data_IF_227194946618
#
_entry.id   IF_227194946618
#
_cell.length_a   1.000
_cell.length_b   1.000
_cell.length_c   1.000
_cell.angle_alpha   90.00
_cell.angle_beta   90.00
_cell.angle_gamma   90.00
#
_symmetry.space_group_name_H-M   'P 1'
#
loop_
_entity.id
_entity.type
_entity.pdbx_description
1 polymer ?
#
# COMPACT_ATOMS: atom_id res chain seq x y z
N UNK A 1 14.08 -6.77 28.77
CA UNK A 1 13.22 -6.62 27.70
C UNK A 1 13.19 -4.98 27.09
N UNK A 2 13.75 -5.24 26.10
CA UNK A 2 13.84 -3.39 25.73
C UNK A 2 12.07 -2.94 25.58
N UNK A 3 11.98 -1.57 25.50
CA UNK A 3 10.63 -1.12 25.04
C UNK A 3 10.79 -1.65 23.22
N UNK A 4 11.72 -1.65 22.53
CA UNK A 4 11.49 -2.06 21.32
C UNK A 4 10.97 -3.16 21.03
N UNK A 5 11.53 -4.23 21.96
CA UNK A 5 11.26 -5.59 21.53
C UNK A 5 9.97 -5.85 22.15
N UNK A 6 9.15 -5.04 23.02
CA UNK A 6 7.77 -5.08 23.52
C UNK A 6 7.11 -4.25 22.31
N UNK A 7 7.48 -3.62 21.19
CA UNK A 7 6.56 -3.11 20.68
C UNK A 7 6.65 -3.93 19.21
N UNK A 8 8.06 -4.44 19.16
CA UNK A 8 7.65 -4.96 18.17
C UNK A 8 7.16 -6.67 18.06
N UNK A 9 7.03 -6.99 18.63
CA UNK A 9 5.84 -7.93 19.52
C UNK A 9 4.95 -7.97 19.53
N UNK A 10 4.16 -6.68 19.82
CA UNK A 10 2.78 -5.85 19.97
C UNK A 10 2.52 -5.87 18.25
N UNK A 11 3.26 -5.64 17.48
CA UNK A 11 2.97 -5.81 15.96
C UNK A 11 3.10 -7.24 15.16
N UNK A 12 4.00 -7.94 15.72
CA UNK A 12 4.38 -9.45 15.17
C UNK A 12 2.67 -9.96 15.03
N UNK A 13 1.96 -9.97 16.66
CA UNK A 13 1.10 -10.31 17.27
C UNK A 13 -0.41 -9.64 16.66
N UNK A 14 -0.65 -8.74 16.02
CA UNK A 14 -1.25 -7.58 15.48
C UNK A 14 -1.15 -8.68 14.48
N UNK A 15 -0.55 -8.60 13.21
CA UNK A 15 -0.22 -8.94 11.95
C UNK A 15 -0.40 -10.91 11.90
N UNK A 16 -0.37 -11.41 13.03
CA UNK A 16 -0.96 -13.08 13.01
C UNK A 16 -1.99 -13.31 13.64
N UNK A 17 -2.88 -11.88 14.24
CA UNK A 17 -4.19 -12.24 14.31
C UNK A 17 -4.91 -11.83 13.65
N UNK A 18 -4.66 -12.00 12.25
CA UNK A 18 -4.71 -11.93 10.64
C UNK A 18 -5.54 -13.14 10.02
N UNK A 19 -6.67 -13.00 9.49
CA UNK A 19 -7.07 -14.02 8.67
C UNK A 19 -5.80 -14.31 7.50
N UNK A 20 -5.41 -15.47 7.19
CA UNK A 20 -4.41 -15.55 6.47
C UNK A 20 -4.63 -15.08 4.72
N UNK A 21 -5.85 -14.76 4.79
CA UNK A 21 -5.96 -14.15 3.56
C UNK A 21 -5.86 -12.72 3.13
N UNK A 22 -6.51 -11.69 4.78
CA UNK A 22 -5.84 -10.39 4.88
C UNK A 22 -4.30 -10.32 5.10
N UNK A 23 -3.77 -10.94 5.71
CA UNK A 23 -2.41 -11.18 5.66
C UNK A 23 -1.59 -11.48 4.49
N UNK A 24 -1.81 -12.26 3.99
CA UNK A 24 -1.13 -12.49 2.37
C UNK A 24 -1.90 -11.12 1.49
N UNK A 25 -2.53 -10.40 1.60
CA UNK A 25 -2.90 -9.25 1.27
C UNK A 25 -1.70 -7.78 1.82
N UNK A 26 -1.75 -7.92 3.18
CA UNK A 26 -1.27 -7.02 3.90
C UNK A 26 0.62 -7.28 3.38
N UNK A 27 1.32 -8.18 3.46
CA UNK A 27 2.03 -8.27 3.06
C UNK A 27 2.34 -8.38 1.06
N UNK A 28 1.79 -8.12 0.44
CA UNK A 28 1.46 -7.57 -0.89
C UNK A 28 2.14 -6.29 -0.77
N UNK A 29 1.43 -5.39 0.12
CA UNK A 29 1.12 -3.94 0.16
C UNK A 29 2.68 -3.33 0.91
N UNK A 30 3.66 -3.91 1.41
CA UNK A 30 4.65 -3.22 1.75
C UNK A 30 5.53 -2.15 0.74
N UNK A 31 5.46 -2.39 -0.28
CA UNK A 31 6.15 -2.06 -1.09
C UNK A 31 5.96 0.09 -1.28
N UNK A 32 4.68 -0.35 -1.27
CA UNK A 32 3.80 1.29 -1.47
C UNK A 32 3.89 2.38 -0.38
N UNK A 33 5.34 3.23 -0.53
CA UNK A 33 5.50 3.64 0.39
C UNK A 33 4.47 4.74 0.59
N UNK A 34 4.01 5.83 -0.45
CA UNK A 34 3.31 6.52 -0.14
C UNK A 34 1.51 6.55 -0.51
N UNK A 35 1.50 5.34 0.56
CA UNK A 35 -0.01 4.79 0.28
C UNK A 35 -0.55 4.40 -1.16
N UNK A 36 -1.60 3.96 -1.45
CA UNK A 36 -2.13 3.13 -2.76
C UNK A 36 -4.02 3.29 -3.23
N UNK A 37 -4.46 3.14 -3.96
CA UNK A 37 -5.92 3.12 -4.17
C UNK A 37 -6.00 1.63 -4.20
N UNK A 38 -7.52 1.35 -3.67
CA UNK A 38 -7.57 -0.11 -3.89
C UNK A 38 -7.82 -0.61 -5.41
N UNK A 39 -7.41 -0.07 -6.43
CA UNK A 39 -7.09 -0.60 -7.95
C UNK A 39 -5.91 -1.24 -7.60
N UNK A 40 -4.78 -0.44 -7.28
CA UNK A 40 -3.78 -0.78 -7.05
C UNK A 40 -3.60 -2.20 -5.89
N UNK A 41 -4.24 -2.15 -4.80
CA UNK A 41 -4.20 -3.31 -4.06
C UNK A 41 -4.88 -4.39 -4.77
N UNK A 42 -6.28 -4.30 -5.34
CA UNK A 42 -6.42 -5.52 -6.61
C UNK A 42 -5.23 -5.88 -7.59
N UNK A 43 -4.62 -4.97 -8.05
CA UNK A 43 -3.29 -5.53 -9.19
C UNK A 43 -2.16 -6.18 -8.58
N UNK A 44 -2.04 -6.21 -7.17
CA UNK A 44 -1.04 -6.98 -6.36
C UNK A 44 -1.85 -8.10 -5.54
N UNK A 45 -3.10 -8.30 -6.12
CA UNK A 45 -3.76 -9.25 -4.81
C UNK A 45 -3.10 -10.71 -4.97
N UNK A 46 -2.92 -11.38 -4.26
CA UNK A 46 -2.17 -12.74 -4.29
C UNK A 46 -3.19 -13.28 -4.84
N UNK A 47 -2.61 -14.07 -6.30
CA UNK A 47 -3.43 -15.54 -6.62
C UNK A 47 -3.64 -16.38 -6.13
N UNK A 48 -4.69 -17.48 -6.00
CA UNK A 48 -5.80 -18.20 -4.89
C UNK A 48 -5.92 -17.38 -3.56
N UNK A 49 -6.23 -16.50 -3.52
CA UNK A 49 -6.64 -15.76 -2.08
C UNK A 49 -8.02 -15.43 -2.59
N UNK A 50 -9.07 -15.60 -1.93
CA UNK A 50 -10.30 -15.61 -1.99
C UNK A 50 -10.95 -14.43 -1.35
N UNK A 51 -12.20 -14.15 -1.81
CA UNK A 51 -12.99 -12.83 -1.39
C UNK A 51 -12.60 -11.17 -1.95
N UNK A 52 -13.32 -10.70 -1.75
CA UNK A 52 -13.10 -9.14 -2.52
C UNK A 52 -12.37 -8.22 -1.83
N UNK A 53 -11.14 -7.41 -2.59
CA UNK A 53 -10.57 -6.75 -2.39
C UNK A 53 -10.54 -5.48 -0.98
N UNK A 54 -11.58 -5.19 -1.62
CA UNK A 54 -12.47 -3.92 -0.84
C UNK A 54 -12.79 -4.30 0.52
N UNK A 55 -13.55 -5.93 0.40
CA UNK A 55 -13.51 -5.88 1.84
C UNK A 55 -12.56 -6.47 2.60
N UNK A 56 -11.08 -6.88 2.52
CA UNK A 56 -10.28 -6.99 3.02
C UNK A 56 -9.07 -5.68 3.30
N UNK A 57 -9.28 -4.91 2.50
CA UNK A 57 -9.20 -3.02 2.96
C UNK A 57 -9.58 -2.88 4.15
N UNK A 58 -11.33 -3.04 3.82
CA UNK A 58 -11.83 -2.76 5.18
C UNK A 58 -11.65 -3.15 6.37
N UNK A 59 -11.31 -4.49 6.52
CA UNK A 59 -10.77 -5.18 7.39
C UNK A 59 -9.19 -4.77 8.21
N UNK A 60 -8.64 -4.97 7.27
CA UNK A 60 -7.27 -3.99 7.57
C UNK A 60 -7.13 -2.88 8.17
N UNK A 61 -8.42 -2.07 7.83
CA UNK A 61 -8.67 -1.00 8.23
C UNK A 61 -9.38 -0.77 9.69
N UNK A 62 -9.87 -1.52 9.78
CA UNK A 62 -10.82 -1.75 10.91
C UNK A 62 -9.82 -2.59 12.00
N UNK A 63 -8.88 -2.96 11.67
CA UNK A 63 -7.83 -3.57 12.48
C UNK A 63 -6.30 -2.59 12.95
N UNK A 64 -6.50 -1.51 12.36
CA UNK A 64 -5.96 -0.45 12.34
C UNK A 64 -4.20 -0.41 11.81
N UNK A 65 -3.96 -1.69 10.59
CA UNK A 65 -2.94 -2.43 10.44
C UNK A 65 -2.82 -1.70 8.83
N UNK A 66 -4.15 -0.64 8.58
CA UNK A 66 -3.95 0.95 7.31
C UNK A 66 -4.75 1.51 8.18
N UNK A 67 -4.17 2.89 7.46
CA UNK A 67 -5.30 3.58 7.55
C UNK A 67 -5.94 4.12 6.28
N UNK A 68 -7.22 4.26 6.12
CA UNK A 68 -7.58 5.35 4.89
C UNK A 68 -7.83 7.07 4.99
N UNK A 69 -7.46 7.50 3.83
CA UNK A 69 -7.46 8.98 3.79
C UNK A 69 -8.28 9.57 2.51
N UNK A 70 -8.99 10.52 2.32
CA UNK A 70 -9.52 10.91 1.28
C UNK A 70 -8.72 12.16 1.05
N UNK A 71 -8.19 11.73 -0.71
CA UNK A 71 -7.03 12.74 -0.99
C UNK A 71 -7.84 12.87 -2.40
N UNK A 72 -8.00 13.97 -3.15
CA UNK A 72 -8.00 14.13 -4.21
C UNK A 72 -9.47 13.41 -4.62
N UNK A 73 -10.51 13.69 -3.79
CA UNK A 73 -11.57 12.70 -4.54
C UNK A 73 -11.82 11.19 -3.97
N UNK A 74 -10.39 10.72 -4.19
CA UNK A 74 -10.13 8.82 -4.05
C UNK A 74 -10.02 8.62 -2.79
N UNK A 75 -10.45 7.55 -2.55
CA UNK A 75 -9.59 7.08 -0.81
C UNK A 75 -8.10 6.75 -1.42
N UNK A 76 -7.41 6.94 -0.85
CA UNK A 76 -6.02 6.23 -0.31
C UNK A 76 -5.75 5.76 0.90
N UNK A 77 -5.21 4.30 0.62
CA UNK A 77 -4.94 3.60 2.07
C UNK A 77 -2.97 3.90 2.35
N UNK A 78 -2.98 3.64 3.52
CA UNK A 78 -1.61 3.52 3.85
C UNK A 78 -1.18 2.61 4.72
N UNK A 79 -0.30 2.04 4.87
CA UNK A 79 0.40 1.37 5.23
C UNK A 79 1.06 1.94 6.57
N UNK A 80 0.93 1.57 7.84
CA UNK A 80 1.84 2.47 9.14
C UNK A 80 2.91 2.05 9.10
N UNK A 81 3.85 3.09 8.82
CA UNK A 81 5.95 2.37 8.72
C UNK A 81 5.88 1.36 9.80
N UNK A 82 5.48 1.03 11.04
CA UNK A 82 6.15 0.20 11.70
C UNK A 82 5.33 -1.30 11.35
N UNK A 83 4.32 -1.00 10.72
CA UNK A 83 3.41 -2.37 10.15
C UNK A 83 4.26 -2.60 8.41
N UNK A 84 4.78 -1.78 8.25
CA UNK A 84 4.97 -1.94 6.81
C UNK A 84 6.45 -2.52 6.79
N UNK A 85 7.83 -2.16 7.73
CA UNK A 85 8.83 -2.39 8.06
C UNK A 85 8.67 -4.01 8.53
N UNK A 86 7.32 -4.38 9.60
CA UNK A 86 7.52 -5.74 9.85
C UNK A 86 7.29 -6.85 8.49
N UNK A 87 5.96 -6.25 7.69
CA UNK A 87 5.61 -6.93 6.61
C UNK A 87 7.00 -7.12 5.44
N UNK A 88 8.01 -6.04 5.71
CA UNK A 88 9.35 -6.39 4.58
C UNK A 88 9.82 -7.07 5.22
N UNK A 89 10.23 -7.68 6.43
CA UNK A 89 10.91 -8.66 7.19
C UNK A 89 10.56 -9.84 7.18
N UNK A 90 9.10 -10.27 7.21
CA UNK A 90 8.65 -11.18 7.35
C UNK A 90 8.00 -11.78 6.07
N UNK A 91 8.23 -10.77 5.24
CA UNK A 91 7.55 -11.65 3.44
C UNK A 91 8.09 -12.87 3.50
N UNK A 92 7.28 -13.85 2.84
CA UNK A 92 7.95 -15.47 2.41
C UNK A 92 8.48 -14.94 0.91
N UNK A 93 8.00 -14.45 0.51
CA UNK A 93 8.80 -14.00 -1.23
C UNK A 93 8.74 -12.55 -1.49
N UNK A 94 10.11 -11.86 -1.19
CA UNK A 94 9.86 -10.74 -1.26
C UNK A 94 10.05 -10.16 -2.43
N UNK A 95 10.62 -11.25 -3.40
CA UNK A 95 10.63 -11.04 -4.54
C UNK A 95 9.32 -11.12 -6.25
N UNK A 96 8.62 -11.79 -5.08
CA UNK A 96 7.56 -11.67 -5.87
C UNK A 96 6.72 -10.65 -5.67
N UNK A 97 6.45 -10.64 -4.64
CA UNK A 97 6.48 -9.15 -3.73
C UNK A 97 6.65 -7.76 -4.93
N UNK A 98 8.10 -7.61 -4.80
CA UNK A 98 8.64 -6.68 -5.72
C UNK A 98 8.02 -6.39 -7.32
N UNK A 99 8.10 -7.79 -7.76
CA UNK A 99 8.02 -8.08 -9.12
C UNK A 99 6.15 -7.74 -9.58
N UNK A 100 5.35 -8.06 -8.51
CA UNK A 100 3.58 -7.77 -8.50
C UNK A 100 3.62 -6.34 -8.69
N UNK A 101 4.46 -5.63 -7.84
CA UNK A 101 4.66 -4.12 -7.18
C UNK A 101 5.31 -3.38 -9.05
N UNK A 102 6.07 -3.84 -9.41
CA UNK A 102 6.80 -3.27 -10.49
C UNK A 102 5.63 -3.22 -12.11
N UNK A 103 5.14 -4.73 -11.74
CA UNK A 103 3.83 -4.29 -13.13
C UNK A 103 3.37 -3.90 -13.01
N UNK A 104 2.49 -3.45 -11.92
CA UNK A 104 1.48 -2.52 -11.31
C UNK A 104 2.00 -1.04 -11.81
N UNK A 105 3.31 -1.03 -11.11
CA UNK A 105 3.71 0.55 -11.25
C UNK A 105 3.96 0.53 -13.01
N UNK A 106 4.62 -0.13 -13.41
CA UNK A 106 4.75 -0.36 -14.89
C UNK A 106 3.28 -0.05 -15.52
N UNK A 107 2.17 -0.59 -15.39
CA UNK A 107 0.66 -0.88 -16.09
C UNK A 107 0.04 0.95 -15.97
N UNK A 108 0.87 1.18 -14.45
CA UNK A 108 0.12 2.73 -14.07
C UNK A 108 0.78 3.86 -14.86
N UNK A 109 1.90 3.70 -15.11
CA UNK A 109 2.55 4.74 -16.12
C UNK A 109 2.21 4.32 -17.48
N UNK A 110 1.81 3.29 -18.18
CA UNK A 110 1.98 3.02 -19.27
C UNK A 110 0.60 3.38 -19.96
N UNK A 111 -0.49 3.60 -18.93
CA UNK A 111 -1.82 4.25 -18.93
C UNK A 111 -2.14 5.58 -18.93
N UNK A 112 -0.86 6.06 -18.45
CA UNK A 112 -0.65 8.06 -18.41
C UNK A 112 0.22 8.38 -19.53
N UNK A 113 1.05 7.54 -19.99
CA UNK A 113 2.24 7.89 -21.25
C UNK A 113 1.32 8.96 -22.07
N UNK A 114 0.41 7.95 -22.64
CA UNK A 114 -0.74 9.10 -23.68
C UNK A 114 -1.26 10.44 -23.12
N UNK A 115 -1.00 10.71 -21.48
CA UNK A 115 -1.26 11.96 -21.20
C UNK A 115 -0.28 12.63 -21.00
N UNK A 116 1.25 12.57 -21.58
CA UNK A 116 2.49 12.62 -21.36
C UNK A 116 2.80 12.92 -22.66
N UNK A 117 2.76 13.27 -23.85
CA UNK A 117 2.42 12.94 -25.51
C UNK A 117 2.06 14.82 -25.79
N UNK A 118 1.83 15.50 -24.85
CA UNK A 118 1.26 16.89 -25.23
C UNK A 118 2.32 18.06 -24.47
N UNK A 119 2.37 19.14 -25.25
CA UNK A 119 3.34 20.28 -24.55
C UNK A 119 3.35 21.13 -23.48
N UNK A 120 2.78 19.59 -22.21
CA UNK A 120 2.68 20.33 -21.02
C UNK A 120 3.27 19.33 -19.45
N UNK A 121 4.54 18.64 -20.62
CA UNK A 121 4.91 17.84 -19.44
C UNK A 121 5.25 18.41 -17.82
N UNK A 122 5.00 19.56 -17.90
CA UNK A 122 5.37 20.13 -16.44
C UNK A 122 4.70 19.90 -15.37
N UNK A 123 3.06 20.28 -16.32
CA UNK A 123 2.15 19.39 -15.31
C UNK A 123 1.39 18.15 -14.58
N UNK A 124 1.61 17.16 -16.10
CA UNK A 124 1.19 15.61 -16.24
C UNK A 124 2.22 15.21 -15.33
N UNK A 125 3.62 15.81 -15.23
CA UNK A 125 4.91 15.06 -14.27
C UNK A 125 4.29 15.73 -12.38
N UNK A 126 3.80 17.01 -12.27
CA UNK A 126 3.32 17.48 -11.34
C UNK A 126 2.18 16.22 -10.53
N UNK A 127 0.81 16.26 -11.31
CA UNK A 127 -0.01 15.28 -11.37
C UNK A 127 0.39 13.99 -10.52
N UNK A 128 1.01 13.34 -11.73
CA UNK A 128 1.41 11.73 -11.77
C UNK A 128 2.48 11.38 -10.29
N UNK A 129 3.27 13.01 -9.97
CA UNK A 129 4.02 13.16 -8.45
C UNK A 129 3.14 13.46 -7.69
N UNK A 130 1.73 14.07 -7.65
CA UNK A 130 0.78 14.04 -6.77
C UNK A 130 -0.04 12.61 -6.35
N UNK A 131 0.20 11.83 -7.18
CA UNK A 131 -0.58 10.54 -7.22
C UNK A 131 0.54 9.49 -6.66
N UNK A 132 2.06 10.04 -6.60
CA UNK A 132 3.12 8.72 -6.48
C UNK A 132 3.94 9.68 -4.83
N UNK A 133 3.73 11.00 -4.77
CA UNK A 133 4.76 11.28 -3.63
C UNK A 133 3.46 12.08 -2.23
N UNK A 134 3.86 11.37 -1.28
CA UNK A 134 3.29 12.05 0.23
C UNK A 134 2.40 12.75 -0.44
N UNK A 135 1.21 12.71 -0.40
CA UNK A 135 0.30 13.97 1.06
C UNK A 135 1.11 14.50 2.01
N UNK A 136 1.90 15.94 1.77
CA UNK A 136 2.06 16.65 2.69
C UNK A 136 1.16 16.45 4.41
N UNK A 137 1.93 15.55 4.75
CA UNK A 137 1.15 15.27 6.40
C UNK A 137 0.29 16.80 6.84
N UNK A 138 -0.94 16.75 6.73
CA UNK A 138 -1.72 17.83 7.53
C UNK A 138 -1.53 17.85 8.81
N UNK A 139 -0.34 18.23 9.16
CA UNK A 139 -0.08 19.11 10.80
C UNK A 139 -0.99 19.94 11.21
N UNK A 140 -1.91 19.27 12.14
CA UNK A 140 -3.20 19.63 12.78
C UNK A 140 -2.45 20.70 13.80
N UNK A 141 -2.37 21.50 14.39
CA UNK A 141 -2.24 22.70 15.34
C UNK A 141 -2.54 22.10 16.67
#
# INVERSE_FOLDING_TARGET
MSPHDSLEAAIAWSVDQLPGEDRALLLRLWPFDSGFTWEAAAAVHPPGVDGAVLAKLASLVDRSVLTAEMSSGHVRYRLLETIRRHCRATDPDPAGTAAAHAEWARAFVAGRVPLLDGPRLGGAVHELAAELAKSPGRDRP
#
